data_IF_912941702994
#
_entry.id   IF_912941702994
#
_cell.length_a   1.000
_cell.length_b   1.000
_cell.length_c   1.000
_cell.angle_alpha   90.00
_cell.angle_beta   90.00
_cell.angle_gamma   90.00
#
_symmetry.space_group_name_H-M   'P 1'
#
loop_
_entity.id
_entity.type
_entity.pdbx_description
1 polymer ?
#
# COMPACT_ATOMS: atom_id res chain seq x y z
N UNK A 1 -20.56 4.80 -3.11
CA UNK A 1 -20.60 3.28 -2.76
C UNK A 1 -19.97 2.63 -3.43
N UNK A 2 -19.93 2.89 -4.84
CA UNK A 2 -19.10 1.81 -5.58
C UNK A 2 -17.60 1.94 -5.45
N UNK A 3 -16.90 2.92 -5.51
CA UNK A 3 -15.38 3.60 -5.11
C UNK A 3 -14.93 2.71 -3.46
N UNK A 4 -15.90 2.48 -2.81
CA UNK A 4 -15.31 1.84 -1.59
C UNK A 4 -15.16 -0.30 -1.84
N UNK A 5 -16.27 -0.19 -2.16
CA UNK A 5 -16.20 -1.56 -2.91
C UNK A 5 -15.47 -1.99 -3.74
N UNK A 6 -14.80 -1.32 -5.02
CA UNK A 6 -13.45 -1.30 -5.94
C UNK A 6 -12.41 -1.42 -4.89
N UNK A 7 -12.02 -0.54 -4.23
CA UNK A 7 -10.69 -0.27 -3.42
C UNK A 7 -10.73 -1.90 -2.26
N UNK A 8 -11.63 -2.41 -1.61
CA UNK A 8 -12.00 -3.92 -0.77
C UNK A 8 -11.40 -4.91 -2.19
N UNK A 9 -11.74 -4.78 -3.12
CA UNK A 9 -11.69 -5.90 -4.31
C UNK A 9 -10.08 -5.79 -4.63
N UNK A 10 -9.63 -4.65 -5.01
CA UNK A 10 -8.02 -4.10 -5.50
C UNK A 10 -7.11 -4.88 -4.26
N UNK A 11 -7.75 -4.40 -2.91
CA UNK A 11 -6.35 -4.64 -1.61
C UNK A 11 -6.75 -5.82 -1.73
N UNK A 12 -7.42 -6.66 -1.28
CA UNK A 12 -7.69 -8.55 -1.21
C UNK A 12 -6.80 -8.75 -2.32
N UNK A 13 -6.74 -8.28 -3.44
CA UNK A 13 -6.35 -9.29 -4.65
C UNK A 13 -4.14 -8.53 -4.61
N UNK A 14 -3.95 -7.64 -3.78
CA UNK A 14 -2.89 -7.18 -3.37
C UNK A 14 -2.55 -7.93 -2.27
N UNK A 15 -3.44 -8.28 -1.36
CA UNK A 15 -2.73 -9.61 -0.12
C UNK A 15 -2.70 -10.40 -0.45
N UNK A 16 -3.39 -11.08 -2.02
CA UNK A 16 -3.35 -12.60 -2.39
C UNK A 16 -2.07 -12.52 -3.05
N UNK A 17 -1.48 -11.35 -3.66
CA UNK A 17 0.04 -11.32 -4.21
C UNK A 17 0.89 -11.48 -3.67
N UNK A 18 1.27 -10.06 -2.44
CA UNK A 18 2.25 -10.44 -1.61
C UNK A 18 2.10 -12.31 -0.76
N UNK A 19 0.95 -12.56 -0.47
CA UNK A 19 1.31 -14.05 0.34
C UNK A 19 1.61 -15.02 -0.69
N UNK A 20 1.11 -14.77 -2.21
CA UNK A 20 1.82 -15.44 -3.53
C UNK A 20 3.56 -15.50 -3.24
N UNK A 21 3.83 -14.39 -3.08
CA UNK A 21 5.53 -13.82 -3.53
C UNK A 21 6.08 -14.74 -1.84
N UNK A 22 5.67 -14.46 -0.46
CA UNK A 22 5.92 -14.98 0.69
C UNK A 22 6.05 -16.49 0.70
N UNK A 23 5.04 -16.73 0.29
CA UNK A 23 4.59 -18.38 0.78
C UNK A 23 5.49 -19.57 -0.71
N UNK A 24 5.17 -18.68 -1.60
CA UNK A 24 5.23 -19.86 -2.98
C UNK A 24 6.47 -19.40 -3.57
N UNK A 25 6.91 -18.35 -3.42
CA UNK A 25 7.89 -17.68 -4.48
C UNK A 25 9.73 -18.39 -4.59
N UNK A 26 10.00 -19.30 -3.85
CA UNK A 26 10.58 -20.31 -4.98
C UNK A 26 10.23 -21.62 -5.56
N UNK A 27 9.24 -21.88 -5.42
CA UNK A 27 7.82 -22.48 -6.39
C UNK A 27 8.02 -22.22 -7.71
N UNK A 28 8.35 -20.47 -8.13
CA UNK A 28 8.25 -19.63 -9.04
C UNK A 28 9.35 -19.48 -10.23
N UNK A 29 9.62 -19.51 -11.11
CA UNK A 29 10.66 -18.36 -11.91
C UNK A 29 10.44 -17.50 -12.12
N UNK A 30 11.86 -17.04 -11.77
CA UNK A 30 12.63 -15.48 -11.03
C UNK A 30 11.46 -13.93 -12.08
N UNK A 31 11.34 -14.60 -13.31
CA UNK A 31 10.51 -13.72 -14.43
C UNK A 31 9.29 -13.38 -13.64
N UNK A 32 8.55 -15.00 -13.32
CA UNK A 32 7.36 -14.65 -13.08
C UNK A 32 7.00 -13.94 -11.17
N UNK A 33 8.21 -14.00 -10.33
CA UNK A 33 8.24 -13.30 -9.22
C UNK A 33 8.24 -12.00 -9.80
N UNK A 34 8.69 -11.44 -10.75
CA UNK A 34 8.86 -9.96 -11.23
C UNK A 34 8.03 -9.02 -11.67
N UNK A 35 6.76 -10.19 -12.40
CA UNK A 35 5.92 -10.11 -13.02
C UNK A 35 4.50 -9.58 -11.39
N UNK A 36 4.84 -10.79 -10.86
CA UNK A 36 3.79 -10.21 -9.91
C UNK A 36 4.03 -9.10 -8.60
N UNK A 37 5.30 -9.17 -9.11
CA UNK A 37 6.15 -7.85 -8.26
C UNK A 37 5.73 -6.23 -8.47
N UNK A 38 5.61 -6.50 -10.12
CA UNK A 38 4.93 -5.37 -11.16
C UNK A 38 3.54 -5.40 -10.71
N UNK A 39 2.75 -6.20 -10.81
CA UNK A 39 1.55 -6.02 -10.54
C UNK A 39 0.86 -5.65 -9.29
N UNK A 40 1.69 -5.98 -8.05
CA UNK A 40 1.17 -5.57 -7.05
C UNK A 40 1.82 -4.02 -6.61
N UNK A 41 2.78 -3.52 -7.49
CA UNK A 41 3.03 -2.13 -7.69
C UNK A 41 2.27 -1.03 -8.37
N UNK A 42 1.37 -1.41 -9.12
CA UNK A 42 0.42 -0.71 -10.07
C UNK A 42 -0.72 -0.72 -9.15
N UNK A 43 -1.22 -1.98 -8.87
CA UNK A 43 -2.24 -2.06 -7.83
C UNK A 43 -1.69 -0.98 -6.59
N UNK A 44 -0.64 -1.02 -6.36
CA UNK A 44 -0.33 0.38 -4.91
C UNK A 44 -1.05 1.50 -5.57
N UNK A 45 -0.34 2.24 -6.57
CA UNK A 45 -0.76 3.39 -7.31
C UNK A 45 -2.04 3.96 -7.44
N UNK A 46 -2.98 2.06 -7.77
CA UNK A 46 -4.63 2.73 -8.28
C UNK A 46 -4.90 2.77 -7.01
N UNK A 47 -4.79 2.26 -5.58
CA UNK A 47 -5.08 2.61 -4.45
C UNK A 47 -4.75 3.62 -3.61
N UNK A 48 -3.68 4.12 -4.22
CA UNK A 48 -3.74 5.60 -3.74
C UNK A 48 -4.10 6.54 -4.70
N UNK A 49 -4.56 6.19 -6.05
CA UNK A 49 -5.39 7.47 -6.49
C UNK A 49 -6.64 7.46 -6.05
N UNK A 50 -6.82 6.21 -5.76
CA UNK A 50 -8.29 5.82 -4.80
C UNK A 50 -8.77 6.23 -3.86
N UNK A 51 -7.58 6.70 -3.04
CA UNK A 51 -7.86 7.09 -1.99
C UNK A 51 -8.05 9.31 -2.42
N UNK A 52 -7.23 9.53 -2.98
CA UNK A 52 -6.89 10.80 -3.36
C UNK A 52 -8.37 11.11 -3.81
N UNK A 53 -9.05 10.53 -4.58
CA UNK A 53 -10.42 10.88 -5.25
C UNK A 53 -11.34 10.77 -4.07
N UNK A 54 -11.10 9.81 -3.26
CA UNK A 54 -12.24 10.19 -2.05
C UNK A 54 -12.27 11.63 -1.23
N UNK A 55 -10.71 11.27 -1.04
CA UNK A 55 -10.52 12.67 -0.60
C UNK A 55 -10.50 13.74 -0.84
N UNK A 56 -10.43 13.66 -2.03
CA UNK A 56 -11.20 15.27 -2.75
C UNK A 56 -12.80 15.50 -3.06
N UNK A 57 -13.32 14.11 -2.70
CA UNK A 57 -14.98 14.12 -2.73
C UNK A 57 -15.41 14.52 -0.51
N UNK A 58 -15.03 13.76 -0.30
CA UNK A 58 -14.76 14.17 1.24
C UNK A 58 -14.33 15.94 1.40
N UNK A 59 -13.74 16.12 1.14
CA UNK A 59 -13.39 18.01 0.82
C UNK A 59 -14.29 18.60 0.18
N UNK A 60 -14.62 17.99 -0.71
CA UNK A 60 -16.00 19.01 -1.79
C UNK A 60 -17.06 18.76 -0.98
N UNK A 61 -17.60 18.04 -0.51
CA UNK A 61 -18.42 17.82 0.35
C UNK A 61 -18.81 18.73 2.14
N UNK A 62 -17.45 18.65 2.55
CA UNK A 62 -16.73 19.37 3.99
C UNK A 62 -16.71 20.94 2.95
N UNK A 63 -16.56 21.30 2.06
CA UNK A 63 -16.91 23.00 1.83
C UNK A 63 -17.94 23.29 1.65
N UNK A 64 -18.72 23.04 2.17
CA UNK A 64 -20.50 23.76 2.37
C UNK A 64 -20.70 23.29 4.05
N UNK A 65 -19.54 23.00 4.70
CA UNK A 65 -19.85 23.04 6.15
C UNK A 65 -18.54 23.93 6.92
N UNK A 66 -17.77 23.97 6.28
CA UNK A 66 -16.22 24.30 6.20
C UNK A 66 -16.07 26.30 7.19
N UNK A 67 -17.60 26.79 6.71
CA UNK A 67 -17.68 28.43 7.06
C UNK A 67 -17.94 28.35 8.81
N UNK A 68 -18.31 27.38 9.71
CA UNK A 68 -18.50 27.36 11.30
C UNK A 68 -17.62 26.90 11.87
N UNK A 69 -16.21 26.40 11.69
CA UNK A 69 -15.15 25.73 12.60
C UNK A 69 -13.96 26.00 12.25
N UNK A 70 -13.52 27.25 11.57
CA UNK A 70 -12.44 28.20 11.64
C UNK A 70 -11.60 28.32 13.07
N UNK A 71 -12.40 28.27 14.24
CA UNK A 71 -11.73 28.44 15.60
C UNK A 71 -11.93 27.55 16.49
N UNK A 72 -11.38 26.18 16.50
CA UNK A 72 -11.37 25.57 17.69
C UNK A 72 -10.21 24.96 17.90
N UNK A 73 -9.19 24.56 18.63
CA UNK A 73 -8.19 23.67 19.21
C UNK A 73 -6.82 23.60 18.39
N UNK A 74 -5.62 24.32 18.09
CA UNK A 74 -4.39 23.96 18.57
C UNK A 74 -4.71 23.07 19.59
N UNK A 75 -3.24 21.33 19.51
CA UNK A 75 -2.54 21.03 20.32
C UNK A 75 -3.25 20.58 21.53
N UNK A 76 -3.16 18.96 21.47
CA UNK A 76 -2.77 18.02 22.27
C UNK A 76 -1.93 16.49 22.05
N UNK A 77 -0.68 16.38 22.36
CA UNK A 77 -0.11 15.24 21.97
C UNK A 77 -0.89 13.98 22.03
N UNK A 78 -0.70 13.08 21.30
CA UNK A 78 -1.04 11.41 21.40
C UNK A 78 0.24 10.61 20.60
N UNK A 79 1.11 10.23 21.88
CA UNK A 79 2.01 9.24 21.12
C UNK A 79 0.73 7.88 20.51
N UNK A 80 0.62 6.92 19.52
CA UNK A 80 0.26 5.84 18.90
C UNK A 80 0.92 5.65 17.99
N UNK A 81 1.82 4.32 18.06
CA UNK A 81 2.30 3.12 17.16
C UNK A 81 2.37 3.67 15.93
N UNK A 82 3.18 4.30 15.36
CA UNK A 82 4.41 3.82 13.84
C UNK A 82 4.99 2.55 13.58
N UNK A 83 4.13 1.80 14.19
CA UNK A 83 4.67 0.46 14.02
C UNK A 83 4.16 -0.83 12.83
N UNK A 84 5.28 -1.21 11.90
CA UNK A 84 4.85 -1.91 11.40
C UNK A 84 4.97 -2.35 9.68
N UNK A 85 4.55 -1.45 8.86
CA UNK A 85 4.23 -1.61 7.60
C UNK A 85 5.67 -1.49 6.36
N UNK A 86 6.61 -0.82 7.45
CA UNK A 86 8.13 -0.26 6.43
C UNK A 86 9.16 -1.39 6.45
N UNK A 87 8.81 -1.62 7.71
CA UNK A 87 9.81 -2.82 8.21
C UNK A 87 9.41 -3.90 7.57
N UNK A 88 8.07 -4.27 7.13
CA UNK A 88 8.16 -5.61 6.69
C UNK A 88 8.67 -5.60 4.94
N UNK A 89 8.16 -4.20 4.32
CA UNK A 89 8.64 -3.90 2.89
C UNK A 89 10.11 -4.08 3.12
N UNK A 90 10.94 -2.96 4.14
CA UNK A 90 12.09 -3.30 3.99
C UNK A 90 12.49 -4.74 4.09
N UNK A 91 12.57 -5.57 4.91
CA UNK A 91 12.65 -6.85 5.28
C UNK A 91 12.50 -7.83 3.14
N UNK A 92 11.35 -7.63 2.92
CA UNK A 92 11.11 -8.57 1.91
C UNK A 92 11.99 -7.92 0.19
N UNK A 93 12.33 -6.58 0.47
CA UNK A 93 13.16 -5.62 -0.59
C UNK A 93 14.46 -6.28 -0.19
N UNK A 94 15.24 -6.10 1.46
CA UNK A 94 16.91 -6.94 1.53
C UNK A 94 16.59 -8.23 1.19
N UNK A 95 15.69 -9.58 1.44
CA UNK A 95 15.85 -10.53 1.42
C UNK A 95 15.61 -11.08 0.06
N UNK A 96 14.99 -10.33 -1.11
CA UNK A 96 15.25 -10.60 -2.02
C UNK A 96 16.51 -10.11 -3.31
N UNK A 97 17.05 -9.08 -2.93
CA UNK A 97 18.09 -8.38 -3.57
C UNK A 97 19.56 -9.41 -3.02
N UNK A 98 19.55 -9.46 -1.35
CA UNK A 98 20.59 -10.31 -0.90
C UNK A 98 20.34 -11.40 -1.73
N UNK A 99 19.63 -12.33 -2.18
CA UNK A 99 19.37 -13.17 -2.87
C UNK A 99 19.98 -13.20 -4.02
N UNK A 100 19.67 -12.22 -4.84
CA UNK A 100 20.18 -11.37 -6.24
C UNK A 100 21.59 -11.48 -6.23
N UNK A 101 22.20 -10.89 -5.32
CA UNK A 101 23.51 -10.55 -4.61
C UNK A 101 24.55 -11.56 -4.54
N UNK A 102 24.15 -13.20 -4.34
CA UNK A 102 24.68 -14.15 -4.28
C UNK A 102 24.55 -15.05 -5.59
N UNK A 103 23.53 -15.11 -6.56
CA UNK A 103 23.75 -15.79 -7.56
C UNK A 103 24.50 -14.75 -8.77
N UNK A 104 24.48 -13.78 -8.74
CA UNK A 104 25.35 -12.78 -9.84
C UNK A 104 27.25 -12.66 -9.53
N UNK A 105 27.15 -13.82 -8.52
CA UNK A 105 28.75 -13.90 -7.98
C UNK A 105 29.87 -15.32 -8.34
N UNK A 106 28.69 -15.83 -9.21
CA UNK A 106 29.18 -17.27 -9.93
C UNK A 106 29.31 -17.49 -11.00
#
# INVERSE_FOLDING_TARGET
MVLTELKKKLQKRQNELISLLENKSAEFEIEKQHQVYGAINELNVVLETLNYYRNMELKSNNNGLSELNSETFKNTDSKDKDISESGLFFNIKEKIFRNFKKITRR
#
